data_IF_498270997351
#
_entry.id   IF_498270997351
#
_cell.length_a   1.000
_cell.length_b   1.000
_cell.length_c   1.000
_cell.angle_alpha   90.00
_cell.angle_beta   90.00
_cell.angle_gamma   90.00
#
_symmetry.space_group_name_H-M   'P 1'
#
loop_
_entity.id
_entity.type
_entity.pdbx_description
1 polymer ?
#
# COMPACT_ATOMS: atom_id res chain seq x y z
N UNK A 1 -2.32 -7.97 40.28
CA UNK A 1 -0.97 -8.32 40.16
C UNK A 1 -0.27 -8.58 38.39
N UNK A 2 -1.28 -9.17 37.97
CA UNK A 2 -0.84 -9.38 36.64
C UNK A 2 -1.47 -9.04 35.25
N UNK A 3 -2.63 -7.86 35.79
CA UNK A 3 -3.33 -7.24 34.65
C UNK A 3 -2.69 -6.02 34.82
N UNK A 4 -2.07 -4.91 36.25
CA UNK A 4 -1.12 -3.90 35.85
C UNK A 4 -0.27 -4.39 34.92
N UNK A 5 0.70 -5.05 34.95
CA UNK A 5 1.76 -5.11 34.07
C UNK A 5 1.33 -4.90 32.06
N UNK A 6 0.48 -5.50 31.85
CA UNK A 6 -0.13 -5.16 30.43
C UNK A 6 -0.07 -4.16 30.06
N UNK A 7 -1.22 -3.33 30.96
CA UNK A 7 -1.08 -2.08 30.45
C UNK A 7 -0.05 -0.76 30.48
N UNK A 8 1.28 -1.00 31.31
CA UNK A 8 2.07 -0.40 31.34
C UNK A 8 3.04 -0.44 30.54
N UNK A 9 3.09 -1.50 29.46
CA UNK A 9 4.05 -1.94 28.26
C UNK A 9 3.31 -1.58 27.29
N UNK A 10 2.38 -1.40 27.02
CA UNK A 10 1.67 -0.76 26.02
C UNK A 10 2.05 0.54 25.84
N UNK A 11 1.78 1.16 26.66
CA UNK A 11 1.81 2.48 27.31
C UNK A 11 3.62 2.92 26.94
N UNK A 12 4.32 1.97 26.79
CA UNK A 12 6.18 2.90 26.87
C UNK A 12 6.53 2.35 25.25
N UNK A 13 5.41 2.10 24.27
CA UNK A 13 6.17 2.17 23.02
C UNK A 13 6.05 3.45 22.38
N UNK A 14 5.04 3.99 23.08
CA UNK A 14 5.01 5.64 22.86
C UNK A 14 5.99 7.08 22.89
N UNK A 15 7.63 6.59 22.29
CA UNK A 15 8.45 7.65 22.58
C UNK A 15 8.59 8.92 22.16
N UNK A 16 7.69 8.82 20.63
CA UNK A 16 6.72 10.07 20.35
C UNK A 16 6.23 10.68 20.81
N UNK A 17 6.26 12.21 20.04
CA UNK A 17 5.56 13.82 20.87
C UNK A 17 4.18 13.10 20.06
N UNK A 18 3.27 12.91 20.38
CA UNK A 18 1.94 12.86 19.77
C UNK A 18 1.54 13.27 18.52
N UNK A 19 2.19 14.56 18.27
CA UNK A 19 2.09 15.85 17.61
C UNK A 19 2.78 15.32 15.95
N UNK A 20 3.77 14.22 16.30
CA UNK A 20 5.01 14.39 15.70
C UNK A 20 3.92 12.99 14.72
N UNK A 21 3.47 11.53 15.88
CA UNK A 21 3.19 10.71 15.02
C UNK A 21 1.97 11.16 14.41
N UNK A 22 1.10 12.06 14.10
CA UNK A 22 0.11 12.47 13.84
C UNK A 22 0.22 13.11 12.34
N UNK A 23 1.50 13.55 12.47
CA UNK A 23 2.58 14.28 11.27
C UNK A 23 2.65 13.22 10.40
N UNK A 24 3.85 12.09 10.91
CA UNK A 24 4.21 11.25 9.98
C UNK A 24 2.95 10.24 9.68
N UNK A 25 2.35 9.86 10.01
CA UNK A 25 0.75 9.00 9.78
C UNK A 25 0.30 9.62 8.97
N UNK A 26 -0.05 11.07 8.98
CA UNK A 26 -0.58 11.42 7.45
C UNK A 26 0.19 11.67 6.28
N UNK A 27 1.34 11.89 6.35
CA UNK A 27 2.65 12.14 5.47
C UNK A 27 2.65 10.47 4.93
N UNK A 28 2.70 9.63 5.69
CA UNK A 28 2.41 8.04 5.44
C UNK A 28 1.13 7.78 4.56
N UNK A 29 -0.05 7.99 5.19
CA UNK A 29 -1.17 7.77 4.24
C UNK A 29 -1.56 8.77 3.06
N UNK A 30 -0.98 9.76 3.00
CA UNK A 30 -0.70 10.50 1.71
C UNK A 30 0.13 10.00 0.63
N UNK A 31 1.13 9.21 1.45
CA UNK A 31 2.13 9.04 0.34
C UNK A 31 1.53 7.89 -0.39
N UNK A 32 0.76 6.57 -0.06
CA UNK A 32 0.29 5.45 -0.01
C UNK A 32 -0.91 5.92 -0.88
N UNK A 33 -1.41 6.64 -0.84
CA UNK A 33 -2.42 7.07 -1.51
C UNK A 33 -2.37 7.73 -2.88
N UNK A 34 -0.96 8.67 -2.80
CA UNK A 34 -0.57 9.13 -4.55
C UNK A 34 -0.08 8.02 -4.81
N UNK A 35 0.81 6.79 -4.07
CA UNK A 35 1.76 5.62 -4.96
C UNK A 35 0.58 4.74 -5.57
N UNK A 36 -0.69 4.19 -4.78
CA UNK A 36 -1.80 3.83 -5.61
C UNK A 36 -2.09 4.42 -6.44
N UNK A 37 -2.53 5.70 -6.57
CA UNK A 37 -3.09 6.56 -7.08
C UNK A 37 -2.17 6.56 -8.62
N UNK A 38 -0.94 6.79 -8.62
CA UNK A 38 -0.08 6.77 -9.59
C UNK A 38 0.45 5.52 -10.58
N UNK A 39 -0.26 4.20 -9.50
CA UNK A 39 -0.15 2.97 -10.26
C UNK A 39 -1.53 2.78 -11.35
N UNK A 40 -2.19 3.26 -11.04
CA UNK A 40 -4.09 3.42 -11.76
C UNK A 40 -3.55 3.82 -12.90
N UNK A 41 -2.66 3.26 -13.90
CA UNK A 41 -1.98 4.30 -15.18
C UNK A 41 -2.56 2.73 -16.46
N UNK A 42 -2.90 1.75 -15.95
CA UNK A 42 -2.92 1.10 -17.13
C UNK A 42 -4.23 -0.30 -16.00
N UNK A 43 -5.42 -0.84 -17.53
CA UNK A 43 -5.89 -1.37 -17.32
C UNK A 43 -5.86 -2.99 -15.77
N UNK A 44 -6.08 -2.65 -14.88
CA UNK A 44 -6.25 -3.53 -13.76
C UNK A 44 -5.37 -3.68 -13.15
N UNK A 45 -4.27 -2.91 -13.24
CA UNK A 45 -2.89 -2.88 -12.59
C UNK A 45 -2.91 -2.21 -10.73
N UNK A 46 -3.54 -0.98 -10.80
CA UNK A 46 -3.65 -0.96 -9.34
C UNK A 46 -4.70 -1.82 -8.91
N UNK A 47 -5.45 -2.34 -9.46
CA UNK A 47 -6.01 -3.86 -8.36
C UNK A 47 -5.91 -4.80 -8.30
N UNK A 48 -4.76 -5.08 -9.67
CA UNK A 48 -3.64 -6.48 -9.04
C UNK A 48 -3.08 -6.28 -7.61
N UNK A 49 -2.04 -5.08 -7.78
CA UNK A 49 -1.21 -4.52 -7.07
C UNK A 49 -2.15 -4.53 -5.77
N UNK A 50 -3.52 -3.81 -5.27
CA UNK A 50 -4.06 -3.55 -4.48
C UNK A 50 -4.82 -4.71 -3.76
N UNK A 51 -4.69 -5.66 -4.68
CA UNK A 51 -5.46 -7.45 -3.86
C UNK A 51 -4.10 -7.66 -3.94
N UNK A 52 -2.58 -7.96 -4.14
CA UNK A 52 -1.65 -8.49 -4.08
C UNK A 52 -1.13 -7.94 -2.68
N UNK A 53 -1.79 -6.51 -2.31
CA UNK A 53 -0.93 -6.18 -0.96
C UNK A 53 -2.03 -6.48 0.25
N UNK A 54 -3.48 -6.85 -0.19
CA UNK A 54 -4.41 -7.44 0.96
C UNK A 54 -4.06 -8.80 1.47
N UNK A 55 -3.52 -9.11 0.11
CA UNK A 55 -3.09 -11.01 0.22
C UNK A 55 -1.90 -10.94 1.43
N UNK A 56 -1.39 -10.12 0.99
CA UNK A 56 -0.07 -9.88 2.01
C UNK A 56 0.08 -9.86 3.85
N UNK A 57 -1.57 -8.39 3.89
CA UNK A 57 -1.55 -8.84 4.76
C UNK A 57 -1.95 -9.15 5.62
N UNK A 58 -3.28 -10.13 5.42
CA UNK A 58 -3.62 -10.90 5.48
C UNK A 58 -3.07 -11.97 5.93
N UNK A 59 -2.24 -12.46 5.22
CA UNK A 59 -1.46 -13.80 5.46
C UNK A 59 -0.27 -13.61 6.71
N UNK A 60 0.30 -11.97 6.85
CA UNK A 60 0.58 -10.91 7.53
C UNK A 60 0.10 -11.29 9.22
N UNK A 61 -0.94 -11.08 9.27
CA UNK A 61 -2.21 -10.43 10.21
C UNK A 61 -2.16 -11.89 11.09
N UNK A 62 -2.82 -12.97 10.11
CA UNK A 62 -3.36 -14.06 10.82
C UNK A 62 -2.02 -15.06 11.53
N UNK A 63 -0.71 -14.87 11.02
CA UNK A 63 0.17 -15.45 11.15
C UNK A 63 0.50 -14.94 12.59
N UNK A 64 0.19 -13.78 12.53
CA UNK A 64 0.48 -12.57 14.19
C UNK A 64 -0.53 -12.93 14.85
N UNK A 65 -1.63 -13.44 14.41
CA UNK A 65 -3.06 -13.77 15.24
C UNK A 65 -3.53 -12.39 15.54
N UNK A 66 -3.91 -11.61 14.78
CA UNK A 66 -4.45 -10.49 14.63
C UNK A 66 -5.79 -10.44 13.45
N UNK A 67 -6.36 -11.76 14.10
CA UNK A 67 -7.71 -12.26 12.92
C UNK A 67 -8.61 -11.19 12.48
N UNK A 68 -9.14 -9.81 13.77
CA UNK A 68 -10.51 -9.10 13.34
C UNK A 68 -9.02 -8.05 12.08
N UNK A 69 -7.90 -8.11 11.82
CA UNK A 69 -7.51 -7.12 11.04
C UNK A 69 -7.44 -8.08 9.62
N UNK A 70 -7.25 -9.36 9.63
CA UNK A 70 -7.44 -10.41 8.99
C UNK A 70 -7.95 -10.18 8.34
N UNK A 71 -9.58 -10.10 8.64
CA UNK A 71 -11.14 -10.23 8.08
C UNK A 71 -11.54 -8.77 7.59
N UNK A 72 -10.80 -7.86 7.92
CA UNK A 72 -11.20 -6.56 7.35
C UNK A 72 -9.98 -6.43 6.19
N UNK A 73 -9.12 -7.47 5.97
CA UNK A 73 -7.92 -7.63 4.30
C UNK A 73 -8.60 -8.09 4.01
N UNK A 74 -9.71 -9.40 3.95
CA UNK A 74 -10.12 -10.62 3.09
C UNK A 74 -11.62 -9.52 2.64
N UNK A 75 -12.39 -8.82 3.55
CA UNK A 75 -13.04 -8.04 3.28
C UNK A 75 -12.82 -7.13 1.83
N UNK A 76 -11.52 -6.19 2.10
CA UNK A 76 -10.85 -5.01 1.56
C UNK A 76 -10.73 -5.83 -0.09
N UNK A 77 -10.34 -7.19 0.09
CA UNK A 77 -9.54 -7.87 -1.03
C UNK A 77 -10.96 -8.50 -2.03
N UNK A 78 -12.07 -8.92 -1.20
CA UNK A 78 -13.39 -9.67 -2.05
C UNK A 78 -13.86 -8.30 -2.33
N UNK A 79 -14.16 -6.92 -2.04
CA UNK A 79 -14.66 -6.01 -3.04
C UNK A 79 -13.56 -5.25 -4.06
N UNK A 80 -12.48 -5.62 -3.83
CA UNK A 80 -11.29 -5.06 -5.10
C UNK A 80 -11.10 -6.16 -5.85
N UNK A 81 -11.55 -7.03 -5.70
CA UNK A 81 -11.08 -8.80 -6.68
C UNK A 81 -12.82 -8.63 -7.38
N UNK A 82 -13.65 -7.88 -6.61
CA UNK A 82 -15.01 -8.34 -7.46
C UNK A 82 -14.99 -6.85 -8.26
N UNK A 83 -14.26 -6.36 -8.44
CA UNK A 83 -14.33 -4.89 -9.25
C UNK A 83 -13.11 -5.20 -10.43
N UNK A 84 -12.27 -6.36 -10.13
CA UNK A 84 -11.51 -6.74 -11.61
C UNK A 84 -12.10 -7.72 -12.35
N UNK A 85 -13.25 -7.81 -12.07
CA UNK A 85 -13.83 -8.83 -13.55
C UNK A 85 -14.57 -7.48 -14.26
N UNK A 86 -14.20 -6.56 -14.13
CA UNK A 86 -14.99 -4.93 -15.13
C UNK A 86 -13.61 -4.19 -15.22
N UNK A 87 -12.41 -4.31 -14.50
CA UNK A 87 -11.05 -3.52 -15.01
C UNK A 87 -10.53 -4.30 -15.58
N UNK A 88 -10.46 -5.66 -15.87
CA UNK A 88 -9.01 -6.76 -16.21
C UNK A 88 -8.98 -6.29 -18.12
N UNK A 89 -7.95 -5.79 -18.35
CA UNK A 89 -8.00 -5.49 -19.87
C UNK A 89 -9.04 -6.47 -20.69
N UNK A 90 -9.92 -5.67 -21.75
CA UNK A 90 -9.89 -4.45 -21.82
C UNK A 90 -10.84 -3.82 -20.89
N UNK A 91 -10.72 -3.07 -19.71
CA UNK A 91 -11.03 -2.86 -18.92
C UNK A 91 -12.82 -1.99 -19.65
N UNK A 92 -14.04 -2.19 -18.37
CA UNK A 92 -15.10 -1.62 -18.72
C UNK A 92 -15.27 -0.59 -18.15
N UNK A 93 -15.17 -0.46 -16.71
CA UNK A 93 -14.97 0.64 -15.42
C UNK A 93 -13.32 0.54 -14.70
N UNK A 94 -13.46 1.56 -15.16
CA UNK A 94 -12.23 2.62 -14.10
C UNK A 94 -12.02 3.01 -12.64
N UNK A 95 -11.57 2.87 -11.67
CA UNK A 95 -11.19 3.16 -10.51
C UNK A 95 -11.21 5.03 -10.56
N UNK A 96 -10.41 5.54 -11.57
CA UNK A 96 -10.35 6.89 -11.09
C UNK A 96 -9.48 7.22 -9.93
N UNK A 97 -9.53 8.38 -9.60
CA UNK A 97 -8.66 9.02 -8.99
C UNK A 97 -9.59 8.96 -7.62
N UNK A 98 -10.84 8.81 -7.46
CA UNK A 98 -11.79 8.57 -6.21
C UNK A 98 -11.39 7.30 -5.84
N UNK A 99 -11.06 6.43 -6.43
CA UNK A 99 -11.39 4.97 -6.32
C UNK A 99 -10.05 4.83 -5.79
N UNK A 100 -8.70 4.82 -6.49
CA UNK A 100 -7.68 4.42 -6.59
C UNK A 100 -6.92 5.13 -5.22
N UNK A 101 -7.45 7.21 -4.70
CA UNK A 101 -7.29 7.69 -3.82
C UNK A 101 -7.77 6.42 -2.29
N UNK A 102 -8.79 6.38 -2.76
CA UNK A 102 -10.11 5.52 -1.24
C UNK A 102 -9.24 4.04 -0.95
N UNK A 103 -8.90 3.24 -2.12
CA UNK A 103 -8.36 2.27 -1.92
C UNK A 103 -6.75 2.32 -1.09
N UNK A 104 -6.10 3.14 -1.48
CA UNK A 104 -5.00 4.10 -1.33
C UNK A 104 -4.73 4.19 0.08
N UNK A 105 -5.95 4.88 0.43
CA UNK A 105 -6.29 5.81 1.99
C UNK A 105 -6.39 4.27 3.08
N UNK A 106 -7.00 3.05 2.33
CA UNK A 106 -7.21 1.96 3.06
C UNK A 106 -6.74 1.54 3.19
N UNK A 107 -5.52 1.06 2.65
CA UNK A 107 -4.34 0.56 2.67
C UNK A 107 -3.16 0.86 3.73
N UNK A 108 -3.23 2.12 3.20
CA UNK A 108 -2.28 3.53 4.38
C UNK A 108 -2.68 3.09 5.46
N UNK A 109 -3.76 3.41 6.01
CA UNK A 109 -4.62 3.46 7.24
C UNK A 109 -4.40 1.72 7.49
N UNK A 110 -4.72 0.66 7.18
CA UNK A 110 -4.34 -0.12 7.69
C UNK A 110 -2.98 -0.64 7.71
N UNK A 111 -2.09 -0.27 7.40
CA UNK A 111 -0.65 -0.54 7.52
C UNK A 111 -0.16 0.25 8.58
N UNK A 112 -1.00 1.54 9.38
CA UNK A 112 -0.25 1.98 10.52
C UNK A 112 -0.90 0.87 12.27
N UNK A 113 -2.33 0.40 12.10
CA UNK A 113 -3.16 -0.32 12.58
C UNK A 113 -2.74 -1.64 12.95
N UNK A 114 -1.77 -2.22 11.86
CA UNK A 114 -0.68 -3.07 11.94
C UNK A 114 0.06 -3.70 12.81
N UNK A 115 0.06 -4.08 13.84
CA UNK A 115 1.50 -5.04 14.16
C UNK A 115 2.03 -5.72 13.14
N UNK A 116 3.16 -5.54 13.07
CA UNK A 116 3.90 -5.86 11.93
C UNK A 116 5.28 -6.87 12.25
N UNK A 117 5.33 -6.67 13.66
CA UNK A 117 6.37 -7.98 14.16
C UNK A 117 5.74 -8.01 15.45
N UNK A 118 5.81 -9.79 15.96
CA UNK A 118 6.07 -10.36 17.00
C UNK A 118 6.11 -9.70 18.05
N UNK A 119 5.48 -10.21 19.26
CA UNK A 119 4.98 -8.87 20.65
C UNK A 119 6.64 -9.26 21.45
N UNK A 120 7.56 -10.38 20.92
CA UNK A 120 8.37 -10.34 21.87
C UNK A 120 9.89 -10.21 21.03
N UNK A 121 9.75 -9.91 19.69
CA UNK A 121 10.33 -9.17 18.78
C UNK A 121 11.08 -7.25 19.32
N UNK A 122 11.98 -7.00 20.03
CA UNK A 122 12.15 -6.23 20.46
C UNK A 122 12.59 -4.92 19.87
N UNK A 123 13.16 -5.19 18.21
CA UNK A 123 14.26 -4.77 17.65
C UNK A 123 13.67 -3.84 16.90
N UNK A 124 13.57 -2.59 16.65
CA UNK A 124 12.79 -1.21 16.28
C UNK A 124 12.73 -1.56 14.66
N UNK A 125 14.37 -1.46 14.59
CA UNK A 125 14.74 -1.37 12.69
C UNK A 125 14.31 -2.54 12.15
N UNK A 126 13.11 -3.89 12.37
CA UNK A 126 12.69 -4.55 11.69
C UNK A 126 11.15 -4.51 11.53
N UNK A 127 10.90 -3.44 12.37
CA UNK A 127 9.36 -2.86 12.03
C UNK A 127 8.72 -2.36 10.54
N UNK A 128 9.85 -1.49 10.44
CA UNK A 128 9.59 -0.57 8.78
C UNK A 128 9.68 -1.92 7.81
N UNK A 129 10.42 -2.75 7.58
CA UNK A 129 10.89 -3.67 6.88
C UNK A 129 9.96 -4.51 5.80
N UNK A 130 8.98 -5.35 7.31
CA UNK A 130 7.93 -5.77 6.35
C UNK A 130 6.96 -4.51 5.51
N UNK A 131 6.50 -3.41 6.64
CA UNK A 131 5.52 -2.85 5.90
C UNK A 131 6.60 -2.38 3.82
N UNK A 132 7.68 -1.54 3.89
CA UNK A 132 8.40 -1.27 2.75
C UNK A 132 8.06 -2.66 1.60
N UNK A 133 8.19 -3.62 2.08
CA UNK A 133 8.19 -4.96 1.36
C UNK A 133 6.99 -4.81 0.71
N UNK A 134 6.16 -5.10 1.70
CA UNK A 134 4.46 -5.42 1.51
C UNK A 134 4.34 -4.26 0.31
N UNK A 135 4.63 -2.70 0.42
CA UNK A 135 4.02 -1.75 -0.41
C UNK A 135 5.25 -1.37 -1.34
N UNK A 136 6.27 -2.38 -1.52
CA UNK A 136 7.55 -2.05 -2.74
C UNK A 136 7.17 -1.57 -3.64
N UNK A 137 6.16 -2.29 -4.63
CA UNK A 137 5.81 -2.17 -6.09
C UNK A 137 5.32 -0.80 -6.27
N UNK A 138 3.91 -0.46 -5.72
CA UNK A 138 3.28 1.46 -5.52
C UNK A 138 4.93 2.42 -5.56
N UNK A 139 5.21 2.27 -4.19
CA UNK A 139 6.41 2.96 -3.84
C UNK A 139 7.48 3.18 -4.62
N UNK A 140 8.15 1.55 -5.50
CA UNK A 140 9.19 1.82 -6.18
C UNK A 140 8.28 2.64 -7.59
N UNK A 141 7.45 2.43 -7.97
CA UNK A 141 7.22 3.34 -9.47
C UNK A 141 6.79 4.60 -8.68
N UNK A 142 6.04 5.08 -7.97
CA UNK A 142 5.73 6.13 -7.50
C UNK A 142 7.01 7.46 -7.40
N UNK A 143 8.16 6.23 -6.92
CA UNK A 143 9.62 6.82 -6.90
C UNK A 143 10.41 6.92 -7.86
N UNK A 144 10.30 6.31 -8.96
CA UNK A 144 11.04 6.10 -9.93
C UNK A 144 10.10 7.46 -11.09
N UNK A 145 9.38 7.62 -10.77
CA UNK A 145 7.82 8.62 -11.55
C UNK A 145 8.53 9.98 -11.42
N UNK A 146 8.34 9.99 -9.78
CA UNK A 146 8.93 11.13 -9.54
C UNK A 146 10.17 11.79 -9.74
N UNK A 147 11.14 11.10 -9.20
CA UNK A 147 12.77 11.50 -9.31
C UNK A 147 12.74 11.61 -10.84
N UNK A 148 12.07 10.73 -11.91
CA UNK A 148 12.88 11.48 -13.69
C UNK A 148 11.90 12.49 -13.53
N UNK A 149 10.78 12.49 -13.35
CA UNK A 149 9.87 14.09 -13.78
C UNK A 149 11.03 15.13 -13.39
N UNK A 150 10.99 15.02 -11.97
CA UNK A 150 12.23 16.29 -11.55
C UNK A 150 13.63 16.19 -12.27
N UNK A 151 14.23 15.34 -12.95
CA UNK A 151 15.30 15.03 -13.54
C UNK A 151 15.04 15.95 -14.60
N UNK A 152 14.04 16.13 -15.60
CA UNK A 152 14.06 16.63 -16.59
C UNK A 152 13.14 18.25 -16.31
N UNK A 153 13.16 18.37 -15.64
CA UNK A 153 12.13 19.67 -15.07
C UNK A 153 10.79 19.67 -15.32
N UNK A 154 10.29 18.47 -15.16
CA UNK A 154 8.62 18.57 -14.79
C UNK A 154 8.35 18.41 -13.96
N UNK A 155 6.70 18.64 -13.96
CA UNK A 155 6.28 18.67 -12.57
C UNK A 155 5.69 17.45 -12.34
N UNK A 156 5.67 16.93 -11.00
CA UNK A 156 5.48 15.57 -10.48
C UNK A 156 4.01 15.28 -10.64
N UNK A 157 3.19 16.46 -10.73
CA UNK A 157 1.84 15.92 -11.12
C UNK A 157 1.02 16.25 -11.98
N UNK A 158 2.04 15.99 -13.36
CA UNK A 158 1.48 16.08 -14.59
C UNK A 158 1.25 14.83 -14.89
N UNK A 159 0.03 14.15 -15.20
CA UNK A 159 0.21 12.64 -15.77
C UNK A 159 1.29 12.27 -17.25
N UNK A 160 1.27 11.52 -17.16
CA UNK A 160 2.51 10.74 -18.24
C UNK A 160 2.33 9.34 -18.24
N UNK A 161 3.76 8.95 -19.33
CA UNK A 161 3.69 7.41 -19.57
C UNK A 161 5.09 7.43 -19.21
N UNK A 162 5.33 7.34 -17.98
CA UNK A 162 6.44 7.58 -17.48
C UNK A 162 7.09 6.49 -16.28
N UNK A 163 5.82 5.61 -16.19
CA UNK A 163 5.58 4.37 -15.22
C UNK A 163 6.34 3.04 -15.59
N UNK A 164 6.64 2.62 -14.80
CA UNK A 164 7.17 1.28 -15.14
C UNK A 164 6.63 -0.05 -15.99
N UNK A 165 5.09 -0.02 -15.61
CA UNK A 165 4.21 -0.46 -16.52
C UNK A 165 4.15 0.02 -17.94
N UNK A 166 4.11 1.03 -18.35
CA UNK A 166 4.50 1.95 -19.85
C UNK A 166 6.05 1.07 -20.83
N UNK A 167 6.82 1.40 -19.38
CA UNK A 167 7.70 1.22 -20.32
C UNK A 167 8.11 -0.39 -20.47
N UNK A 168 7.65 -1.35 -19.66
CA UNK A 168 7.45 -3.00 -20.05
C UNK A 168 6.77 -2.89 -21.33
N UNK A 169 5.66 -2.24 -21.46
CA UNK A 169 4.62 -2.08 -22.67
C UNK A 169 5.65 -1.92 -23.89
N UNK A 170 6.31 -0.84 -24.08
CA UNK A 170 7.29 -0.25 -24.80
C UNK A 170 8.19 -1.35 -25.58
N UNK A 171 8.46 -1.57 -24.20
CA UNK A 171 9.48 -3.16 -24.68
C UNK A 171 9.12 -4.21 -25.39
N UNK A 172 7.49 -4.57 -25.32
CA UNK A 172 6.64 -5.30 -26.53
C UNK A 172 6.12 -6.50 -25.65
N UNK A 173 6.50 -5.98 -24.24
CA UNK A 173 5.23 -7.34 -23.44
C UNK A 173 3.98 -6.78 -23.37
N UNK A 174 2.96 -7.72 -23.19
CA UNK A 174 1.61 -7.63 -23.01
C UNK A 174 0.41 -7.32 -21.91
N UNK A 175 -0.10 -6.79 -21.76
CA UNK A 175 -1.07 -5.76 -20.53
C UNK A 175 -0.84 -6.93 -19.66
N UNK A 176 -1.72 -8.45 -19.99
CA UNK A 176 -1.56 -9.13 -19.64
C UNK A 176 -0.15 -10.03 -19.16
N UNK A 177 0.64 -9.72 -19.59
CA UNK A 177 2.14 -10.36 -18.98
C UNK A 177 2.48 -8.87 -17.85
N UNK A 178 2.06 -7.73 -17.77
CA UNK A 178 2.51 -7.30 -17.25
C UNK A 178 2.12 -6.76 -16.30
N UNK A 179 0.56 -7.53 -15.76
CA UNK A 179 -0.26 -8.17 -15.10
C UNK A 179 0.46 -8.95 -13.88
N UNK A 180 0.88 -10.59 -14.84
CA UNK A 180 1.06 -11.40 -14.31
C UNK A 180 2.39 -10.90 -13.00
#
# INVERSE_FOLDING_TARGET
VRLSRGLGDVYKRQEFNNSLNYIVSTIWIMLIMNAINFIDNMDGLAVVVSSAICIQIAVLTNYLNQYKLTDISILLLCAIGGFLFFNFPPAKLYFGDSGSLFIGFCLGFMSIIYNWVPEDVTVYSTTLSPILLVFSVPLIDFLVVVTYRISIGKSPTIGGTDHISHRLLAKGFSEKTVLS
#
